data_IF_321528438598
#
_entry.id   IF_321528438598
#
_cell.length_a   1.000
_cell.length_b   1.000
_cell.length_c   1.000
_cell.angle_alpha   90.00
_cell.angle_beta   90.00
_cell.angle_gamma   90.00
#
_symmetry.space_group_name_H-M   'P 1'
#
loop_
_entity.id
_entity.type
_entity.pdbx_description
1 polymer ?
#
# COMPACT_ATOMS: atom_id res chain seq x y z
N UNK A 1 5.02 -50.15 21.37
CA UNK A 1 3.79 -49.63 21.08
C UNK A 1 3.98 -49.49 19.82
N UNK A 2 2.75 -49.83 18.98
CA UNK A 2 2.86 -50.11 17.74
C UNK A 2 2.68 -48.21 16.93
N UNK A 3 3.64 -48.43 15.75
CA UNK A 3 3.58 -47.00 15.32
C UNK A 3 2.61 -47.13 14.17
N UNK A 4 1.43 -46.70 14.83
CA UNK A 4 0.14 -47.35 13.52
C UNK A 4 0.49 -45.96 12.42
N UNK A 5 0.46 -45.86 11.18
CA UNK A 5 0.82 -45.47 9.39
C UNK A 5 -0.29 -44.57 9.10
N UNK A 6 -0.25 -43.79 10.00
CA UNK A 6 -1.57 -42.78 9.78
C UNK A 6 -1.03 -41.77 8.59
N UNK A 7 -1.58 -41.45 7.33
CA UNK A 7 -0.87 -40.55 5.96
C UNK A 7 -1.44 -39.23 6.69
N UNK A 8 -0.40 -38.04 6.36
CA UNK A 8 0.13 -36.90 6.81
C UNK A 8 -1.91 -35.73 6.30
N UNK A 9 -2.50 -36.38 5.69
CA UNK A 9 -3.82 -36.37 4.98
C UNK A 9 -4.87 -36.37 6.16
N UNK A 10 -5.12 -38.00 6.49
CA UNK A 10 -6.03 -38.33 7.84
C UNK A 10 -5.24 -37.52 8.93
N UNK A 11 -4.57 -36.83 9.25
CA UNK A 11 -4.18 -36.42 10.51
C UNK A 11 -4.74 -34.99 10.34
N UNK A 12 -4.42 -34.11 8.89
CA UNK A 12 -4.48 -32.93 9.20
C UNK A 12 -6.27 -32.79 8.65
N UNK A 13 -7.11 -33.81 8.23
CA UNK A 13 -8.58 -33.87 7.88
C UNK A 13 -8.88 -33.95 9.60
N UNK A 14 -8.36 -34.84 10.77
CA UNK A 14 -8.96 -35.27 11.55
C UNK A 14 -8.53 -33.58 12.79
N UNK A 15 -7.63 -33.49 12.76
CA UNK A 15 -6.82 -31.94 13.34
C UNK A 15 -8.16 -30.98 12.65
N UNK A 16 -8.88 -30.86 11.42
CA UNK A 16 -9.61 -29.89 10.70
C UNK A 16 -11.51 -30.15 11.41
N UNK A 17 -11.73 -30.98 11.62
CA UNK A 17 -13.14 -31.33 12.13
C UNK A 17 -12.93 -31.25 14.14
N UNK A 18 -11.34 -31.09 14.53
CA UNK A 18 -11.61 -30.98 15.90
C UNK A 18 -10.67 -29.44 16.38
N UNK A 19 -11.15 -28.48 14.80
CA UNK A 19 -11.05 -27.52 15.25
C UNK A 19 -9.59 -27.11 15.58
N UNK A 20 -8.45 -27.87 15.23
CA UNK A 20 -7.12 -27.64 16.03
C UNK A 20 -5.85 -27.19 15.05
N UNK A 21 -5.40 -26.69 15.12
CA UNK A 21 -4.50 -25.94 13.87
C UNK A 21 -3.50 -27.00 13.15
N UNK A 22 -3.50 -26.47 11.86
CA UNK A 22 -3.10 -28.14 11.12
C UNK A 22 -1.88 -28.07 10.00
N UNK A 23 -1.05 -26.59 10.94
CA UNK A 23 0.74 -26.61 10.65
C UNK A 23 1.10 -27.49 11.21
N UNK A 24 2.52 -27.70 10.86
CA UNK A 24 3.48 -28.61 11.06
C UNK A 24 3.52 -30.11 10.31
N UNK A 25 4.98 -30.55 10.59
CA UNK A 25 5.37 -31.86 10.54
C UNK A 25 4.56 -33.22 10.81
N UNK A 26 4.31 -34.13 10.54
CA UNK A 26 3.94 -34.96 10.58
C UNK A 26 3.69 -35.80 12.29
N UNK A 27 4.85 -35.97 13.01
CA UNK A 27 5.46 -35.51 14.55
C UNK A 27 4.73 -34.62 15.17
N UNK A 28 4.48 -33.51 14.60
CA UNK A 28 3.85 -31.97 15.57
C UNK A 28 2.12 -32.02 15.56
N UNK A 29 1.86 -33.13 14.30
CA UNK A 29 0.17 -33.44 14.41
C UNK A 29 0.22 -34.48 15.16
N UNK A 30 1.03 -35.22 14.82
CA UNK A 30 0.45 -36.33 16.13
C UNK A 30 0.16 -35.93 17.79
N UNK A 31 1.43 -35.24 17.98
CA UNK A 31 1.52 -34.97 19.14
C UNK A 31 0.52 -34.15 20.17
N UNK A 32 0.21 -33.10 19.05
CA UNK A 32 -1.30 -32.37 19.38
C UNK A 32 -2.61 -32.71 19.08
N UNK A 33 -2.78 -33.99 18.31
CA UNK A 33 -4.12 -34.88 18.88
C UNK A 33 -3.80 -35.73 19.90
N UNK A 34 -2.77 -36.06 20.33
CA UNK A 34 -2.28 -36.76 21.29
C UNK A 34 -2.58 -35.88 23.03
N UNK A 35 -2.27 -34.85 22.77
CA UNK A 35 -2.25 -33.38 23.81
C UNK A 35 -3.44 -33.11 23.68
N UNK A 36 -4.30 -33.13 22.77
CA UNK A 36 -5.95 -33.02 22.47
C UNK A 36 -6.63 -34.05 23.44
N UNK A 37 -6.50 -35.26 22.74
CA UNK A 37 -7.11 -36.25 23.45
C UNK A 37 -6.84 -37.59 23.53
N UNK A 38 -6.13 -37.45 25.12
CA UNK A 38 -5.18 -38.68 25.59
C UNK A 38 -5.42 -39.99 25.25
N UNK A 39 -7.32 -40.37 25.49
CA UNK A 39 -7.74 -41.25 25.14
C UNK A 39 -7.59 -42.18 23.52
N UNK A 40 -7.24 -41.65 23.00
CA UNK A 40 -6.76 -41.97 21.49
C UNK A 40 -7.70 -42.04 20.52
N UNK A 41 -9.61 -41.66 21.12
CA UNK A 41 -10.22 -41.68 19.86
C UNK A 41 -10.73 -41.60 19.01
N UNK A 42 -9.81 -39.75 18.61
CA UNK A 42 -9.14 -39.38 17.10
C UNK A 42 -8.72 -40.61 16.46
N UNK A 43 -8.30 -41.88 16.84
CA UNK A 43 -7.72 -42.59 15.92
C UNK A 43 -8.63 -43.09 15.12
N UNK A 44 -9.77 -43.43 15.71
CA UNK A 44 -10.75 -44.43 15.00
C UNK A 44 -11.36 -43.20 14.12
N UNK A 45 -11.62 -41.96 14.69
CA UNK A 45 -12.29 -40.95 13.34
C UNK A 45 -11.37 -41.04 12.28
N UNK A 46 -9.82 -40.91 12.13
CA UNK A 46 -8.62 -40.95 11.64
C UNK A 46 -8.99 -41.47 10.22
N UNK A 47 -9.13 -43.55 10.95
CA UNK A 47 -9.10 -44.41 10.23
C UNK A 47 -10.73 -44.16 9.21
N UNK A 48 -11.68 -43.90 9.84
CA UNK A 48 -12.93 -43.66 9.13
C UNK A 48 -12.85 -42.19 8.38
N UNK A 49 -11.89 -41.42 7.78
CA UNK A 49 -11.66 -40.23 6.86
C UNK A 49 -11.78 -40.94 5.82
N UNK A 50 -12.19 -40.98 4.77
CA UNK A 50 -12.04 -41.09 3.51
C UNK A 50 -11.50 -39.40 3.05
N UNK A 51 -10.47 -40.02 2.73
CA UNK A 51 -9.40 -38.68 1.67
C UNK A 51 -10.16 -38.88 0.35
N UNK A 52 -11.09 -38.15 0.09
CA UNK A 52 -11.18 -37.09 -1.62
C UNK A 52 -9.82 -36.45 -1.91
N UNK A 53 -8.77 -37.57 -2.23
CA UNK A 53 -7.74 -36.95 -2.41
C UNK A 53 -7.62 -35.48 -3.41
N UNK A 54 -7.65 -34.23 -2.55
CA UNK A 54 -7.62 -33.01 -3.24
C UNK A 54 -6.36 -32.34 -2.89
N UNK A 55 -4.89 -32.76 -3.72
CA UNK A 55 -3.95 -32.17 -3.49
C UNK A 55 -2.86 -32.89 -4.81
N UNK A 56 -3.17 -31.85 -5.82
CA UNK A 56 -1.96 -31.67 -6.91
C UNK A 56 -1.20 -32.63 -6.96
N UNK A 57 -0.92 -33.54 -7.76
CA UNK A 57 0.14 -34.26 -8.49
C UNK A 57 -0.91 -34.72 -9.79
N UNK A 58 0.29 -34.22 -11.11
CA UNK A 58 0.27 -34.93 -12.21
C UNK A 58 -1.44 -34.91 -13.07
N UNK A 59 -1.19 -34.59 -13.99
CA UNK A 59 -2.37 -35.00 -14.84
C UNK A 59 -2.86 -36.51 -15.05
N UNK A 60 -4.15 -36.62 -14.73
CA UNK A 60 -4.49 -38.03 -14.80
C UNK A 60 -5.89 -37.90 -16.07
N UNK A 61 -5.99 -38.40 -17.10
CA UNK A 61 -6.65 -38.68 -17.48
C UNK A 61 -8.13 -39.49 -16.71
N UNK A 62 -9.71 -38.08 -16.87
CA UNK A 62 -10.94 -38.65 -16.40
C UNK A 62 -11.30 -39.47 -18.02
N UNK A 63 -10.97 -40.52 -17.90
CA UNK A 63 -11.85 -41.80 -18.32
C UNK A 63 -12.88 -42.16 -17.59
N UNK A 64 -13.76 -41.24 -17.72
CA UNK A 64 -15.36 -40.94 -17.01
C UNK A 64 -15.99 -41.77 -18.34
N UNK A 65 -15.90 -42.71 -18.59
CA UNK A 65 -17.12 -43.32 -19.87
C UNK A 65 -18.63 -43.42 -19.29
N UNK A 66 -18.85 -42.02 -19.25
CA UNK A 66 -20.65 -41.55 -19.31
C UNK A 66 -20.74 -41.25 -21.02
N UNK A 67 -21.56 -41.69 -21.23
CA UNK A 67 -22.15 -41.08 -22.72
C UNK A 67 -22.74 -40.03 -23.08
N UNK A 68 -22.27 -38.82 -22.35
CA UNK A 68 -23.40 -37.47 -22.74
C UNK A 68 -22.56 -37.22 -24.05
N UNK A 69 -23.40 -37.16 -25.01
CA UNK A 69 -22.63 -36.43 -26.28
C UNK A 69 -22.72 -34.68 -25.94
N UNK A 70 -21.52 -34.51 -25.78
CA UNK A 70 -21.41 -32.66 -25.77
C UNK A 70 -21.94 -32.16 -27.17
N UNK A 71 -22.47 -31.28 -26.67
CA UNK A 71 -22.54 -30.05 -27.98
C UNK A 71 -21.57 -29.85 -28.80
N UNK A 72 -21.76 -29.46 -30.11
CA UNK A 72 -20.37 -28.75 -30.89
C UNK A 72 -20.10 -27.21 -29.96
N UNK A 73 -20.98 -26.87 -29.30
CA UNK A 73 -20.68 -25.37 -28.64
C UNK A 73 -19.14 -25.95 -27.84
N UNK A 74 -19.78 -26.58 -26.46
CA UNK A 74 -18.76 -27.00 -25.29
C UNK A 74 -17.65 -27.44 -25.79
N UNK A 75 -17.62 -28.60 -26.87
CA UNK A 75 -16.41 -29.10 -26.97
C UNK A 75 -15.49 -27.88 -27.36
N UNK A 76 -15.97 -27.00 -27.56
CA UNK A 76 -15.44 -25.42 -28.44
C UNK A 76 -15.16 -24.80 -27.37
N UNK A 77 -15.51 -24.98 -26.65
CA UNK A 77 -15.37 -23.72 -24.87
C UNK A 77 -14.56 -24.71 -24.38
N UNK A 78 -14.56 -25.83 -23.85
CA UNK A 78 -13.61 -26.47 -23.10
C UNK A 78 -12.24 -26.82 -23.76
N UNK A 79 -12.01 -26.71 -25.38
CA UNK A 79 -11.08 -26.64 -26.01
C UNK A 79 -10.30 -25.48 -26.05
N UNK A 80 -11.15 -24.24 -26.31
CA UNK A 80 -10.66 -22.35 -26.00
C UNK A 80 -9.77 -22.51 -24.74
N UNK A 81 -10.78 -23.30 -23.84
CA UNK A 81 -10.18 -22.82 -22.03
C UNK A 81 -8.93 -23.99 -21.71
N UNK A 82 -8.46 -25.11 -22.40
CA UNK A 82 -7.29 -25.62 -22.44
C UNK A 82 -6.29 -25.39 -23.26
N UNK A 83 -6.57 -24.04 -24.31
CA UNK A 83 -5.66 -23.46 -24.91
C UNK A 83 -5.49 -22.33 -24.00
N UNK A 84 -6.00 -21.61 -23.15
CA UNK A 84 -6.04 -20.65 -22.24
C UNK A 84 -5.46 -20.90 -21.41
N UNK A 85 -5.98 -22.18 -20.55
CA UNK A 85 -4.81 -22.44 -19.58
C UNK A 85 -3.35 -22.74 -20.00
N UNK A 86 -2.92 -23.37 -20.87
CA UNK A 86 -1.64 -23.59 -21.42
C UNK A 86 -1.03 -22.04 -21.63
N UNK A 87 -1.82 -21.36 -22.51
CA UNK A 87 -1.25 -19.77 -22.01
C UNK A 87 -0.66 -19.16 -21.18
N UNK A 88 -1.49 -19.55 -19.74
CA UNK A 88 -1.42 -18.98 -18.80
C UNK A 88 0.13 -19.60 -18.12
N UNK A 89 0.15 -20.90 -18.42
CA UNK A 89 1.05 -21.90 -17.80
C UNK A 89 2.40 -21.45 -18.47
N UNK A 90 2.60 -21.16 -19.68
CA UNK A 90 3.61 -20.66 -20.59
C UNK A 90 4.31 -19.15 -20.05
N UNK A 91 2.95 -18.25 -20.06
CA UNK A 91 3.12 -17.00 -19.27
C UNK A 91 4.00 -16.66 -18.01
N UNK A 92 3.38 -18.19 -16.69
CA UNK A 92 4.10 -18.40 -15.48
C UNK A 92 5.05 -18.69 -15.68
N UNK A 93 5.61 -19.89 -16.34
CA UNK A 93 6.86 -20.07 -16.79
C UNK A 93 7.86 -19.10 -16.82
N UNK A 94 7.53 -18.03 -17.56
CA UNK A 94 8.39 -17.41 -18.00
C UNK A 94 8.63 -15.79 -16.89
N UNK A 95 7.64 -15.82 -16.29
CA UNK A 95 7.61 -14.90 -15.03
C UNK A 95 7.86 -15.71 -14.19
N UNK A 96 8.27 -16.74 -13.97
CA UNK A 96 9.21 -17.14 -12.33
C UNK A 96 10.52 -16.98 -13.22
N UNK A 97 11.13 -17.34 -14.31
CA UNK A 97 12.42 -16.96 -14.92
C UNK A 97 12.77 -16.12 -14.94
N UNK A 98 11.74 -14.98 -14.99
CA UNK A 98 12.14 -13.72 -14.72
C UNK A 98 12.24 -13.19 -13.48
N UNK A 99 11.82 -13.82 -12.82
CA UNK A 99 11.90 -13.76 -10.93
C UNK A 99 13.30 -14.41 -10.90
N UNK A 100 13.51 -15.16 -10.94
CA UNK A 100 14.37 -15.77 -10.87
C UNK A 100 15.86 -15.12 -11.46
N UNK A 101 16.13 -14.85 -12.69
CA UNK A 101 16.76 -13.31 -13.07
C UNK A 101 16.97 -12.54 -12.05
N UNK A 102 15.99 -11.69 -11.78
CA UNK A 102 16.08 -10.51 -11.06
C UNK A 102 16.75 -10.91 -9.27
N UNK A 103 16.24 -12.07 -8.82
CA UNK A 103 17.03 -12.88 -7.97
C UNK A 103 18.31 -12.50 -7.73
N UNK A 104 19.04 -13.62 -9.24
CA UNK A 104 20.67 -13.68 -9.24
C UNK A 104 20.70 -12.63 -9.99
N UNK A 105 20.11 -11.79 -9.94
CA UNK A 105 20.93 -10.35 -10.23
C UNK A 105 20.78 -9.42 -9.06
N UNK A 106 20.02 -9.41 -8.01
CA UNK A 106 19.94 -8.83 -6.52
C UNK A 106 21.46 -9.45 -6.05
N UNK A 107 21.66 -10.89 -6.13
CA UNK A 107 22.44 -11.76 -5.39
C UNK A 107 23.88 -11.20 -5.80
N UNK A 108 23.95 -11.08 -7.11
CA UNK A 108 25.05 -10.41 -7.50
C UNK A 108 25.47 -9.35 -7.59
N UNK A 109 24.22 -8.05 -7.02
CA UNK A 109 24.58 -6.91 -6.59
C UNK A 109 24.98 -7.04 -5.18
N UNK A 110 24.52 -7.48 -4.05
CA UNK A 110 24.44 -8.17 -3.39
C UNK A 110 25.58 -8.31 -2.89
N UNK A 111 26.35 -9.23 -3.47
CA UNK A 111 28.39 -9.74 -3.73
C UNK A 111 28.68 -8.76 -3.80
N UNK A 112 28.71 -7.79 -4.31
CA UNK A 112 29.34 -6.54 -4.32
C UNK A 112 29.46 -5.47 -3.59
N UNK A 113 28.85 -5.58 -2.72
CA UNK A 113 28.15 -4.64 -1.17
C UNK A 113 28.11 -5.51 0.08
N UNK A 114 30.09 -5.72 0.62
CA UNK A 114 29.71 -6.57 1.88
C UNK A 114 29.44 -5.45 2.84
N UNK A 115 28.48 -5.26 3.69
CA UNK A 115 27.83 -4.86 4.63
C UNK A 115 27.64 -6.03 5.74
N UNK A 116 27.66 -6.27 6.40
CA UNK A 116 26.82 -7.19 7.78
C UNK A 116 25.94 -6.46 8.59
N UNK A 117 24.96 -7.05 8.71
CA UNK A 117 24.42 -6.87 9.95
C UNK A 117 23.15 -8.48 10.21
N UNK A 118 23.11 -8.77 11.12
CA UNK A 118 22.02 -9.85 11.84
C UNK A 118 20.58 -9.25 11.62
N UNK A 119 19.86 -10.62 11.23
CA UNK A 119 18.85 -10.77 11.40
C UNK A 119 18.43 -10.67 13.42
N UNK A 120 16.89 -9.85 13.55
CA UNK A 120 16.83 -9.71 14.87
C UNK A 120 15.38 -9.54 14.43
N UNK A 121 14.78 -9.68 15.30
CA UNK A 121 12.87 -9.61 15.17
C UNK A 121 12.04 -8.10 14.96
N UNK A 122 11.03 -8.36 14.44
CA UNK A 122 9.79 -7.40 13.94
C UNK A 122 9.73 -6.24 14.57
N UNK A 123 9.22 -5.09 14.32
CA UNK A 123 7.95 -4.38 14.67
C UNK A 123 7.01 -4.78 13.26
N UNK A 124 6.13 -4.97 13.92
CA UNK A 124 4.55 -4.33 12.92
C UNK A 124 5.10 -3.27 11.88
N UNK A 125 5.43 -3.35 10.88
CA UNK A 125 5.32 -2.14 10.22
C UNK A 125 3.68 -2.56 9.26
N UNK A 126 3.01 -1.36 9.82
CA UNK A 126 2.12 -0.72 9.01
C UNK A 126 2.75 -0.48 7.42
N UNK A 127 2.07 -1.16 6.23
CA UNK A 127 2.76 -0.86 5.10
C UNK A 127 3.23 0.83 5.06
N UNK A 128 4.29 1.30 4.73
CA UNK A 128 4.55 2.37 4.59
C UNK A 128 3.97 3.13 3.40
N UNK A 129 2.92 3.89 3.87
CA UNK A 129 2.56 4.67 2.54
C UNK A 129 3.18 4.93 1.17
N UNK A 130 2.99 4.61 -0.56
CA UNK A 130 3.33 5.18 -1.52
C UNK A 130 3.49 6.47 -1.23
N UNK A 131 4.70 7.40 -1.94
CA UNK A 131 4.75 9.11 -2.15
C UNK A 131 3.49 9.29 -2.97
N UNK A 132 3.39 9.00 -3.86
CA UNK A 132 2.10 8.87 -4.26
C UNK A 132 0.67 9.11 -3.62
N UNK A 133 0.48 8.20 -2.78
CA UNK A 133 -0.73 8.01 -1.68
C UNK A 133 -0.07 9.27 -0.23
N UNK A 134 0.92 9.44 0.00
CA UNK A 134 1.11 10.53 0.37
C UNK A 134 1.26 12.12 -0.42
N UNK A 135 1.31 11.89 -1.45
CA UNK A 135 0.44 13.26 -2.46
C UNK A 135 -0.66 13.56 -2.19
N UNK A 136 -1.61 12.81 -2.02
CA UNK A 136 -3.17 13.69 -1.70
C UNK A 136 -3.32 13.82 -0.44
N UNK A 137 -2.65 13.73 0.61
CA UNK A 137 -2.80 14.35 1.66
C UNK A 137 -2.13 16.15 1.38
N UNK A 138 -1.03 16.63 0.70
CA UNK A 138 -1.18 17.84 0.10
C UNK A 138 -1.27 18.38 -1.02
N UNK A 139 -1.72 19.41 -0.57
CA UNK A 139 -2.11 20.54 -1.42
C UNK A 139 -1.72 20.51 -2.61
N UNK A 140 -2.23 20.99 -3.83
CA UNK A 140 -0.93 21.64 -5.00
C UNK A 140 -0.82 22.92 -5.12
N UNK A 141 0.31 23.12 -5.27
CA UNK A 141 1.12 24.49 -5.38
C UNK A 141 1.51 24.96 -6.53
N UNK A 142 0.54 26.19 -6.62
CA UNK A 142 0.73 27.02 -8.23
C UNK A 142 1.43 27.75 -8.06
N UNK A 143 2.15 28.38 -7.23
CA UNK A 143 2.60 29.80 -6.72
C UNK A 143 2.30 31.31 -6.56
N UNK A 144 0.60 30.75 -6.32
CA UNK A 144 -0.14 31.48 -5.92
C UNK A 144 0.52 32.73 -4.59
N UNK A 145 0.30 33.84 -4.42
CA UNK A 145 0.10 34.57 -2.77
C UNK A 145 -0.49 34.21 -1.83
N UNK A 146 0.24 34.31 -0.65
CA UNK A 146 -0.65 34.15 -0.13
C UNK A 146 -0.98 32.22 1.04
N UNK A 147 -0.37 31.42 0.08
CA UNK A 147 -1.05 29.99 0.30
C UNK A 147 0.72 29.32 0.75
N UNK A 148 1.89 29.92 0.69
CA UNK A 148 2.95 29.20 0.73
C UNK A 148 3.30 28.51 2.01
N UNK A 149 3.12 29.68 3.13
CA UNK A 149 2.75 29.33 4.54
C UNK A 149 2.48 28.11 5.01
N UNK A 150 1.48 28.08 4.64
CA UNK A 150 -0.14 27.02 4.87
C UNK A 150 0.53 25.54 4.19
N UNK A 151 0.95 25.76 2.75
CA UNK A 151 1.29 24.68 2.49
C UNK A 151 2.96 24.35 2.51
N UNK A 152 3.55 24.99 3.31
CA UNK A 152 4.76 24.53 4.02
C UNK A 152 4.49 23.57 5.15
N UNK A 153 3.29 24.40 6.11
CA UNK A 153 3.36 23.50 6.92
C UNK A 153 2.75 22.53 6.61
N UNK A 154 1.66 22.39 6.66
CA UNK A 154 0.98 20.71 5.61
C UNK A 154 2.38 19.81 5.20
N UNK A 155 3.27 20.21 4.39
CA UNK A 155 4.24 19.45 4.22
C UNK A 155 5.15 18.85 5.48
N UNK A 156 5.59 20.02 5.95
CA UNK A 156 6.19 19.97 7.80
C UNK A 156 5.67 18.95 8.15
N UNK A 157 3.87 18.79 8.19
CA UNK A 157 3.10 17.73 9.10
C UNK A 157 3.11 16.18 8.39
N UNK A 158 3.06 16.15 7.43
CA UNK A 158 3.39 14.62 6.33
C UNK A 158 4.74 14.10 6.67
N UNK A 159 6.19 15.31 6.56
CA UNK A 159 6.96 15.05 6.64
C UNK A 159 7.46 13.91 8.17
N UNK A 160 7.03 15.17 9.33
CA UNK A 160 7.39 14.46 10.48
C UNK A 160 6.36 13.26 10.80
N UNK A 161 5.08 13.37 9.86
CA UNK A 161 4.27 12.04 10.71
C UNK A 161 5.27 10.67 10.16
N UNK A 162 5.26 11.41 8.73
CA UNK A 162 5.74 9.60 8.03
C UNK A 162 7.27 9.57 8.21
N UNK A 163 7.86 10.20 8.55
CA UNK A 163 9.46 10.48 8.83
C UNK A 163 10.15 10.44 7.17
N UNK A 164 9.33 11.55 6.42
CA UNK A 164 10.18 11.35 4.98
C UNK A 164 11.58 12.10 5.53
N UNK A 165 12.22 11.33 4.59
CA UNK A 165 13.99 11.58 3.87
C UNK A 165 13.43 12.63 2.83
N UNK A 166 15.08 13.57 3.17
CA UNK A 166 14.80 14.87 2.16
C UNK A 166 14.40 13.89 0.39
N UNK A 167 15.28 13.30 0.20
CA UNK A 167 14.83 12.12 -1.26
C UNK A 167 13.56 12.26 -1.11
N UNK A 168 12.58 11.31 -0.20
CA UNK A 168 11.15 11.37 -0.97
C UNK A 168 10.59 12.45 -0.54
N UNK A 169 10.98 13.52 0.09
CA UNK A 169 10.40 15.03 0.62
C UNK A 169 10.17 15.84 -0.75
N UNK A 170 11.64 15.67 -1.37
CA UNK A 170 11.94 16.42 -3.12
C UNK A 170 10.80 15.57 -3.92
N UNK A 171 11.00 14.95 -3.86
CA UNK A 171 9.76 13.93 -4.89
C UNK A 171 8.43 13.93 -4.54
N UNK A 172 8.16 14.48 -3.18
CA UNK A 172 6.61 14.57 -2.97
C UNK A 172 6.33 16.49 -3.72
N UNK A 173 7.41 17.29 -2.81
CA UNK A 173 7.38 18.22 -3.66
C UNK A 173 7.33 18.54 -4.97
N UNK A 174 8.32 17.93 -5.57
CA UNK A 174 8.32 18.28 -7.57
C UNK A 174 6.70 17.73 -7.64
N UNK A 175 6.34 16.24 -7.30
CA UNK A 175 4.67 16.21 -7.61
C UNK A 175 3.41 17.33 -7.67
N UNK A 176 3.93 18.01 -6.74
CA UNK A 176 2.49 18.65 -6.04
C UNK A 176 2.74 19.98 -6.71
N UNK A 177 4.47 20.66 -7.13
CA UNK A 177 4.11 21.61 -8.03
C UNK A 177 3.87 21.77 -9.23
N UNK A 178 2.75 22.75 -9.34
CA UNK A 178 1.99 23.07 -10.97
C UNK A 178 2.49 24.49 -11.72
N UNK A 179 2.18 24.65 -12.75
CA UNK A 179 2.17 25.96 -12.87
C UNK A 179 3.42 26.97 -12.78
N UNK A 180 3.27 27.79 -12.56
CA UNK A 180 4.92 28.78 -12.05
C UNK A 180 5.38 28.39 -11.30
N UNK A 181 5.40 27.37 -10.13
CA UNK A 181 6.11 26.93 -9.20
C UNK A 181 6.73 25.54 -9.82
N UNK A 182 6.21 24.90 -10.44
CA UNK A 182 6.80 23.81 -11.35
C UNK A 182 8.14 24.50 -12.32
N UNK A 183 7.89 25.46 -13.28
CA UNK A 183 8.92 26.10 -13.84
C UNK A 183 10.10 26.53 -13.70
N UNK A 184 9.65 27.41 -12.01
CA UNK A 184 10.64 27.92 -11.51
C UNK A 184 11.62 26.50 -10.69
N UNK A 185 10.73 25.82 -10.30
CA UNK A 185 11.19 24.67 -10.08
C UNK A 185 12.66 23.74 -10.59
N UNK A 186 12.04 23.67 -12.12
CA UNK A 186 13.11 23.24 -13.21
C UNK A 186 13.98 24.15 -13.56
N UNK A 187 13.68 25.50 -13.34
CA UNK A 187 14.38 26.87 -13.92
C UNK A 187 16.47 26.35 -13.49
N UNK A 188 16.43 25.39 -12.30
CA UNK A 188 17.81 25.70 -11.84
C UNK A 188 17.92 24.32 -11.75
N UNK A 189 18.75 23.55 -12.03
CA UNK A 189 18.67 21.87 -11.78
C UNK A 189 19.40 21.48 -10.02
N UNK A 190 20.49 22.72 -9.74
CA UNK A 190 20.41 22.75 -8.22
C UNK A 190 19.40 22.95 -6.90
N UNK A 191 18.14 22.73 -7.91
CA UNK A 191 16.76 22.61 -6.94
C UNK A 191 16.65 20.98 -6.76
N UNK A 192 17.25 20.37 -7.47
CA UNK A 192 16.81 18.97 -7.71
C UNK A 192 18.10 18.26 -6.69
N UNK A 193 18.82 18.91 -6.14
CA UNK A 193 20.05 18.00 -5.52
C UNK A 193 20.24 18.92 -3.69
N UNK A 194 19.28 19.83 -3.66
CA UNK A 194 19.74 20.71 -2.52
C UNK A 194 19.00 19.93 -1.25
N UNK A 195 19.30 20.71 -0.44
CA UNK A 195 18.62 19.84 1.09
C UNK A 195 17.42 20.37 1.19
N UNK A 196 15.90 19.54 1.87
CA UNK A 196 14.84 20.26 1.26
C UNK A 196 14.72 21.81 2.10
N UNK A 197 15.27 21.79 3.45
CA UNK A 197 15.49 22.67 4.31
C UNK A 197 15.78 23.91 3.28
N UNK A 198 16.99 23.80 2.31
CA UNK A 198 17.32 25.34 1.53
C UNK A 198 16.40 25.32 0.57
N UNK A 199 15.86 24.33 -0.03
CA UNK A 199 14.66 24.12 -1.41
C UNK A 199 13.28 25.38 -0.35
N UNK A 200 13.05 24.85 0.55
CA UNK A 200 11.98 25.46 1.13
C UNK A 200 11.98 26.80 1.58
N UNK A 201 13.75 26.93 1.84
CA UNK A 201 14.12 28.76 2.27
C UNK A 201 13.99 29.58 0.86
N UNK A 202 14.60 28.89 -0.46
CA UNK A 202 14.18 29.66 -1.92
C UNK A 202 12.82 29.43 -2.31
N UNK A 203 12.13 28.65 -2.04
CA UNK A 203 11.05 28.52 -2.43
C UNK A 203 9.90 29.71 -1.46
N UNK A 204 10.38 29.88 -0.07
CA UNK A 204 9.79 30.86 0.95
C UNK A 204 10.40 32.45 -0.31
N UNK A 205 11.27 32.60 0.09
CA UNK A 205 11.54 33.97 -1.05
C UNK A 205 11.13 34.10 -2.32
N UNK A 206 10.94 33.18 -2.90
CA UNK A 206 9.91 33.40 -4.55
C UNK A 206 8.21 33.87 -4.00
N UNK A 207 8.13 33.10 -3.62
CA UNK A 207 6.36 32.72 -3.37
C UNK A 207 5.71 33.16 -2.00
N UNK A 208 6.78 33.52 -1.35
CA UNK A 208 5.79 34.07 0.16
C UNK A 208 5.95 35.52 0.14
N UNK A 209 4.72 35.88 -0.91
CA UNK A 209 4.07 37.19 -1.11
C UNK A 209 3.10 37.37 -0.04
N UNK A 210 3.54 37.24 1.37
CA UNK A 210 2.14 37.72 2.35
C UNK A 210 1.79 39.24 2.05
N UNK A 211 0.57 39.44 1.59
CA UNK A 211 -0.63 40.49 1.60
C UNK A 211 -0.28 41.19 2.65
N UNK A 212 -0.60 42.72 2.77
CA UNK A 212 0.00 43.43 3.89
C UNK A 212 -1.46 43.69 4.60
N UNK A 213 -1.41 43.69 5.92
CA UNK A 213 -2.16 44.07 6.37
C UNK A 213 -3.67 44.66 6.43
N UNK A 214 -3.33 45.91 5.79
CA UNK A 214 -3.62 46.89 5.15
C UNK A 214 -4.57 45.80 3.66
N UNK A 215 -4.31 45.36 3.25
CA UNK A 215 -4.68 44.62 1.81
C UNK A 215 -5.64 43.16 2.68
N UNK A 216 -5.33 42.54 3.78
CA UNK A 216 -6.46 41.89 4.15
C UNK A 216 -7.34 42.57 4.70
N UNK A 217 -7.23 43.73 5.61
CA UNK A 217 -8.23 44.08 6.26
C UNK A 217 -9.41 44.43 5.22
N UNK A 218 -8.99 45.38 4.25
CA UNK A 218 -9.70 45.94 2.88
C UNK A 218 -10.52 44.78 2.55
N UNK A 219 -10.22 43.52 2.13
CA UNK A 219 -9.85 42.20 1.79
C UNK A 219 -11.54 41.58 2.71
N UNK A 220 -11.38 41.89 4.23
CA UNK A 220 -12.44 41.48 4.91
C UNK A 220 -13.57 42.76 4.55
N UNK A 221 -13.28 43.88 4.91
CA UNK A 221 -14.18 44.81 4.66
C UNK A 221 -15.19 44.65 3.47
N UNK A 222 -14.57 44.50 2.15
CA UNK A 222 -14.92 44.10 1.31
C UNK A 222 -16.23 43.17 0.71
N UNK A 223 -15.99 42.36 1.48
CA UNK A 223 -16.42 40.94 0.86
C UNK A 223 -18.21 41.82 2.00
N UNK A 224 -19.46 42.00 1.61
CA UNK A 224 -20.72 42.52 1.94
C UNK A 224 -21.49 40.95 1.48
N UNK A 225 -22.70 41.01 2.21
CA UNK A 225 -23.43 39.76 1.65
C UNK A 225 -24.38 40.49 0.25
N UNK A 226 -24.48 39.15 -0.09
CA UNK A 226 -25.45 39.63 -1.52
C UNK A 226 -26.95 38.48 -1.58
N UNK A 227 -27.45 39.40 -2.56
CA UNK A 227 -28.90 38.72 -2.61
C UNK A 227 -28.73 37.03 -3.29
N UNK A 228 -28.15 37.11 -3.94
CA UNK A 228 -27.64 36.15 -4.83
C UNK A 228 -27.40 34.88 -4.23
N UNK A 229 -26.81 34.81 -2.95
CA UNK A 229 -26.16 33.71 -1.78
C UNK A 229 -26.90 33.36 -0.57
N UNK A 230 -26.41 32.46 -0.31
CA UNK A 230 -27.10 32.11 1.34
C UNK A 230 -26.40 33.19 2.30
N UNK A 231 -27.03 33.01 3.68
CA UNK A 231 -26.21 34.12 4.58
C UNK A 231 -25.37 33.15 5.26
N UNK A 232 -25.57 31.61 5.08
CA UNK A 232 -24.07 30.69 5.89
C UNK A 232 -23.43 30.89 4.72
N UNK A 233 -23.36 30.81 3.74
CA UNK A 233 -21.82 30.46 2.74
C UNK A 233 -21.01 32.01 3.15
N UNK A 234 -21.94 33.54 3.22
CA UNK A 234 -21.16 34.48 3.25
C UNK A 234 -20.82 34.33 5.00
N UNK A 235 -21.13 33.95 5.99
CA UNK A 235 -20.70 33.59 7.11
C UNK A 235 -19.66 33.33 7.35
N UNK A 236 -19.50 32.12 6.66
CA UNK A 236 -18.64 30.78 6.43
C UNK A 236 -16.75 32.05 5.90
N UNK A 237 -17.23 32.32 4.18
CA UNK A 237 -16.22 33.32 3.77
C UNK A 237 -15.65 34.70 5.09
N UNK A 238 -16.60 35.00 5.58
CA UNK A 238 -16.34 36.14 6.37
C UNK A 238 -15.12 35.91 7.62
N UNK A 239 -15.91 34.28 8.35
CA UNK A 239 -14.82 33.53 9.11
C UNK A 239 -14.00 33.29 9.16
N UNK A 240 -13.38 32.63 7.44
CA UNK A 240 -12.22 32.78 6.62
C UNK A 240 -11.16 33.84 6.24
N UNK A 241 -11.73 34.72 6.11
CA UNK A 241 -11.13 36.56 5.85
C UNK A 241 -11.08 36.94 7.42
N UNK A 242 -11.45 36.99 8.45
CA UNK A 242 -11.19 37.07 9.47
C UNK A 242 -9.68 36.52 10.40
N UNK A 243 -9.68 35.09 9.76
CA UNK A 243 -8.87 34.22 10.32
C UNK A 243 -7.17 34.78 9.84
N UNK A 244 -7.68 35.28 8.51
CA UNK A 244 -6.31 35.48 8.14
C UNK A 244 -6.02 37.28 8.42
N UNK A 245 -6.80 38.05 9.30
CA UNK A 245 -6.52 39.49 9.33
C UNK A 245 -5.47 39.71 10.71
N UNK A 246 -4.09 39.80 10.55
CA UNK A 246 -3.65 39.94 11.78
C UNK A 246 -4.02 41.26 12.72
N UNK A 247 -4.85 40.15 14.06
CA UNK A 247 -5.34 41.34 15.24
C UNK A 247 -3.72 41.90 16.05
N UNK A 248 -3.71 43.25 16.09
CA UNK A 248 -3.14 43.77 16.68
C UNK A 248 -3.38 43.87 17.97
N UNK A 249 -2.79 43.51 19.40
CA UNK A 249 -2.70 44.13 20.82
C UNK A 249 -3.46 45.48 21.35
N UNK A 250 -3.35 46.38 20.53
CA UNK A 250 -3.94 47.73 20.19
C UNK A 250 -5.36 47.95 19.91
N UNK A 251 -5.82 46.75 18.99
CA UNK A 251 -7.50 46.43 18.38
C UNK A 251 -8.20 46.12 19.37
N UNK A 252 -7.24 45.42 20.82
CA UNK A 252 -8.13 44.70 21.71
C UNK A 252 -8.40 45.70 23.32
N UNK A 253 -7.97 47.01 22.84
CA UNK A 253 -8.32 48.04 23.75
C UNK A 253 -9.37 48.91 24.11
#
# INVERSE_FOLDING_TARGET
MADENFTFAQLKATLKQLNLPIAGDKATLKKRLYSHDPSGAWRERARNMCVEDRQQTGGQAYTTRENSRLDPIEREMVSNLARDLERTRRENEIMQRRLEELRRERDMAAGRISVPSAANHAPSSMPRPTISALGELLSEFTGTEGIFENWRKQLELIRATYSLDDNNTRILIGMKLKRRALQWFHSKSKHLEMPVRELLNEMKKMFDHRPSKMELRRRFEKRNWRHDESFADYYYDKVILAGKVPVDEDDLR
#
